data_IF_508731279914
#
_entry.id   IF_508731279914
#
_cell.length_a   1.000
_cell.length_b   1.000
_cell.length_c   1.000
_cell.angle_alpha   90.00
_cell.angle_beta   90.00
_cell.angle_gamma   90.00
#
_symmetry.space_group_name_H-M   'P 1'
#
loop_
_entity.id
_entity.type
_entity.pdbx_description
1 polymer ?
#
# COMPACT_ATOMS: atom_id res chain seq x y z
N UNK A 1 39.11 17.65 -50.57
CA UNK A 1 37.80 18.11 -49.82
C UNK A 1 37.68 17.22 -48.72
N UNK A 2 37.87 17.86 -47.48
CA UNK A 2 36.92 18.87 -46.50
C UNK A 2 35.88 17.80 -46.23
N UNK A 3 35.95 18.08 -44.33
CA UNK A 3 36.57 18.51 -43.33
C UNK A 3 35.56 17.32 -42.59
N UNK A 4 36.48 17.22 -41.26
CA UNK A 4 36.26 16.18 -39.84
C UNK A 4 35.10 17.07 -38.52
N UNK A 5 35.18 15.42 -37.95
CA UNK A 5 34.02 15.21 -36.96
C UNK A 5 33.76 16.37 -35.93
N UNK A 6 32.48 16.82 -35.90
CA UNK A 6 32.38 17.31 -34.23
C UNK A 6 32.34 16.67 -32.93
N UNK A 7 32.99 17.01 -32.06
CA UNK A 7 33.27 16.14 -30.26
C UNK A 7 31.74 17.13 -29.84
N UNK A 8 31.20 16.82 -28.81
CA UNK A 8 30.09 17.14 -27.83
C UNK A 8 28.73 16.44 -28.02
N UNK A 9 28.45 16.21 -27.32
CA UNK A 9 28.05 16.27 -25.89
C UNK A 9 27.84 15.12 -24.93
N UNK A 10 28.70 14.88 -23.58
CA UNK A 10 28.25 14.40 -22.55
C UNK A 10 26.95 14.87 -22.07
N UNK A 11 25.61 14.33 -22.30
CA UNK A 11 24.90 14.48 -21.31
C UNK A 11 24.91 13.74 -19.99
N UNK A 12 25.05 14.24 -19.45
CA UNK A 12 24.92 13.37 -17.57
C UNK A 12 23.45 13.78 -17.02
N UNK A 13 23.25 12.44 -17.15
CA UNK A 13 21.95 12.78 -16.65
C UNK A 13 22.05 12.00 -15.11
N UNK A 14 21.52 13.27 -14.46
CA UNK A 14 21.85 13.37 -13.09
C UNK A 14 20.41 12.99 -12.66
N UNK A 15 20.20 11.24 -12.79
CA UNK A 15 19.05 10.76 -11.61
C UNK A 15 18.86 11.57 -10.21
N UNK A 16 18.49 12.71 -10.09
CA UNK A 16 17.87 12.94 -8.49
C UNK A 16 17.15 11.73 -8.20
N UNK A 17 17.39 10.66 -7.22
CA UNK A 17 16.42 9.86 -6.95
C UNK A 17 15.87 10.58 -5.59
N UNK A 18 14.85 10.93 -5.60
CA UNK A 18 13.93 11.43 -4.47
C UNK A 18 13.44 10.27 -3.66
N UNK A 19 14.17 9.86 -2.79
CA UNK A 19 13.61 8.84 -1.69
C UNK A 19 12.37 9.06 -1.33
N UNK A 20 11.19 8.10 -1.33
CA UNK A 20 10.25 8.84 -0.90
C UNK A 20 10.21 8.78 0.78
N UNK A 21 10.41 10.04 1.65
CA UNK A 21 10.08 9.28 3.24
C UNK A 21 8.61 8.80 3.80
N UNK A 22 9.69 7.53 3.85
CA UNK A 22 8.48 6.56 4.27
C UNK A 22 7.78 7.39 6.10
N UNK A 23 6.80 8.34 5.91
CA UNK A 23 6.24 8.40 6.92
C UNK A 23 5.29 7.38 7.59
N UNK A 24 5.89 6.51 8.31
CA UNK A 24 5.56 5.83 9.25
C UNK A 24 4.26 6.72 10.26
N UNK A 25 3.14 6.88 9.52
CA UNK A 25 1.73 6.80 10.48
C UNK A 25 1.50 6.21 11.56
N UNK A 26 1.58 7.05 13.25
CA UNK A 26 0.79 6.30 13.84
C UNK A 26 0.04 5.72 14.08
N UNK A 27 -0.37 4.66 12.97
CA UNK A 27 -1.90 4.60 13.53
C UNK A 27 -1.82 3.85 14.59
N UNK A 28 -3.41 4.17 15.15
CA UNK A 28 -3.94 3.07 16.69
C UNK A 28 -3.81 1.64 15.88
N UNK A 29 -2.86 0.94 17.21
CA UNK A 29 -2.34 -0.22 16.99
C UNK A 29 -3.80 -1.31 16.67
N UNK A 30 -4.66 -0.84 17.18
CA UNK A 30 -5.89 -1.52 16.89
C UNK A 30 -6.65 -2.11 16.04
N UNK A 31 -5.87 -1.00 14.95
CA UNK A 31 -6.16 -1.22 13.31
C UNK A 31 -5.14 -2.04 12.33
N UNK A 32 -4.07 -2.36 13.32
CA UNK A 32 -3.26 -3.25 12.41
C UNK A 32 -1.67 -2.42 12.55
N UNK A 33 -0.64 -2.73 11.50
CA UNK A 33 0.27 -2.31 11.51
C UNK A 33 0.83 -1.90 9.44
N UNK A 34 1.11 -0.67 9.82
CA UNK A 34 2.02 -0.70 8.42
C UNK A 34 3.20 -2.04 7.99
N UNK A 35 3.48 -2.53 6.90
CA UNK A 35 4.41 -2.90 6.50
C UNK A 35 5.07 -2.49 5.22
N UNK A 36 6.12 -3.17 4.28
CA UNK A 36 6.64 -2.12 3.32
C UNK A 36 5.92 -3.55 2.16
N UNK A 37 5.59 -2.56 1.02
CA UNK A 37 4.53 -2.88 -0.05
C UNK A 37 5.29 -4.41 -0.28
N UNK A 38 6.65 -4.60 -0.63
CA UNK A 38 6.90 -5.95 -0.99
C UNK A 38 6.62 -7.46 0.35
N UNK A 39 6.29 -6.97 1.32
CA UNK A 39 5.59 -7.87 2.12
C UNK A 39 4.30 -8.18 1.90
N UNK A 40 3.12 -7.28 1.29
CA UNK A 40 2.11 -7.89 0.99
C UNK A 40 1.86 -9.40 0.51
N UNK A 41 1.02 -10.12 0.98
CA UNK A 41 0.73 -11.38 0.27
C UNK A 41 -0.19 -11.15 -0.82
N UNK A 42 -0.99 -10.08 -0.89
CA UNK A 42 -1.77 -9.51 -2.06
C UNK A 42 -1.86 -8.34 -2.42
N UNK A 43 -2.45 -7.86 -3.72
CA UNK A 43 -2.43 -6.40 -4.31
C UNK A 43 -4.07 -6.64 -4.33
N UNK A 44 -4.52 -5.02 -3.64
CA UNK A 44 -6.04 -4.98 -3.98
C UNK A 44 -6.23 -3.51 -4.58
N UNK A 45 -6.72 -3.53 -5.75
CA UNK A 45 -7.03 -2.04 -6.52
C UNK A 45 -7.99 -1.50 -6.48
N UNK A 46 -7.92 -0.55 -5.90
CA UNK A 46 -9.03 0.67 -5.39
C UNK A 46 -9.72 1.30 -6.61
N UNK A 47 -11.05 0.55 -7.47
CA UNK A 47 -11.44 1.68 -8.37
C UNK A 47 -13.02 2.33 -8.07
N UNK A 48 -13.38 2.91 -9.32
CA UNK A 48 -14.29 3.70 -8.60
C UNK A 48 -15.06 2.77 -8.21
N UNK A 49 -15.93 1.39 -8.43
CA UNK A 49 -16.89 0.94 -7.98
C UNK A 49 -15.95 -0.31 -6.65
N UNK A 50 -15.27 0.03 -6.41
CA UNK A 50 -14.80 -0.59 -5.32
C UNK A 50 -15.04 0.03 -3.79
N UNK A 51 -16.13 -0.53 -3.04
CA UNK A 51 -16.33 0.22 -1.99
C UNK A 51 -16.12 -0.34 -0.55
N UNK A 52 -15.50 -1.55 -1.15
CA UNK A 52 -15.28 -2.59 0.56
C UNK A 52 -14.53 -3.57 0.11
N UNK A 53 -13.90 -4.02 1.00
CA UNK A 53 -12.63 -5.24 0.55
C UNK A 53 -12.96 -6.51 1.90
N UNK A 54 -12.85 -7.59 2.12
CA UNK A 54 -12.81 -8.53 2.79
C UNK A 54 -11.15 -8.94 3.09
N UNK A 55 -11.05 -9.50 4.21
CA UNK A 55 -8.97 -9.96 4.66
C UNK A 55 -9.32 -10.49 5.76
N UNK A 56 -8.56 -11.70 6.03
CA UNK A 56 -8.21 -12.35 7.01
C UNK A 56 -7.19 -11.84 8.64
N UNK A 57 -7.89 -11.78 9.51
CA UNK A 57 -6.93 -11.17 10.38
C UNK A 57 -5.55 -11.93 10.23
N UNK A 58 -4.54 -11.34 10.17
CA UNK A 58 -2.93 -11.19 10.37
C UNK A 58 -2.82 -10.91 8.64
N UNK A 59 -4.01 -10.70 7.66
CA UNK A 59 -3.47 -10.68 6.51
C UNK A 59 -2.40 -9.74 5.94
N UNK A 60 -2.02 -9.54 5.40
CA UNK A 60 -0.93 -8.29 4.25
C UNK A 60 -1.29 -8.05 3.19
N UNK A 61 -1.89 -6.77 2.83
CA UNK A 61 -2.35 -6.40 1.35
C UNK A 61 -2.00 -5.55 1.19
N UNK A 62 -1.16 -4.86 -0.40
CA UNK A 62 -1.36 -3.99 -0.55
C UNK A 62 -1.88 -3.04 -1.34
N UNK A 63 -2.57 -2.25 -0.39
CA UNK A 63 -3.64 -0.87 -1.42
C UNK A 63 -3.03 -0.52 -2.50
N UNK A 64 -3.95 -0.06 -4.19
CA UNK A 64 -3.47 0.40 -4.95
C UNK A 64 -4.61 1.47 -5.27
N UNK A 65 -3.71 2.80 -5.31
CA UNK A 65 -5.41 3.85 -5.92
C UNK A 65 -4.76 4.52 -7.19
N UNK A 66 -5.08 4.55 -8.47
CA UNK A 66 -3.99 5.41 -9.18
C UNK A 66 -2.58 4.88 -9.57
N UNK A 67 -1.68 5.82 -9.52
CA UNK A 67 -0.26 5.22 -9.11
C UNK A 67 -0.06 5.20 -8.37
N UNK A 68 0.08 5.52 -6.72
CA UNK A 68 -0.31 5.16 -5.57
C UNK A 68 -0.52 3.72 -4.75
N UNK A 69 0.58 3.30 -3.81
CA UNK A 69 0.80 2.08 -3.11
C UNK A 69 1.19 2.24 -1.98
N UNK A 70 0.31 1.52 -0.34
CA UNK A 70 0.89 1.31 0.23
C UNK A 70 0.27 -0.15 0.87
N UNK A 71 1.03 -0.61 1.71
CA UNK A 71 0.95 -1.74 2.26
C UNK A 71 0.53 -1.89 4.10
N UNK A 72 -0.41 -2.52 4.38
CA UNK A 72 -0.81 -2.64 5.39
C UNK A 72 -1.37 -4.19 5.91
N UNK A 73 -1.21 -4.65 7.17
CA UNK A 73 -0.93 -6.10 7.88
C UNK A 73 -2.02 -5.68 8.61
N UNK A 74 -2.89 -6.53 8.75
CA UNK A 74 -4.49 -6.44 9.63
C UNK A 74 -4.51 -7.40 10.84
N UNK A 75 -3.24 -7.35 11.87
CA UNK A 75 -3.06 -7.96 12.94
C UNK A 75 -3.73 -7.41 14.30
N UNK A 76 -4.72 -6.33 14.14
CA UNK A 76 -5.21 -5.56 14.67
C UNK A 76 -6.63 -6.37 15.50
N UNK A 77 -7.00 -5.92 16.40
CA UNK A 77 -8.83 -6.07 17.41
C UNK A 77 -9.80 -5.65 16.47
N UNK A 78 -9.69 -4.78 15.37
CA UNK A 78 -11.20 -4.25 14.73
C UNK A 78 -11.35 -5.44 13.94
N UNK A 79 -12.85 -5.65 13.96
CA UNK A 79 -13.47 -6.26 12.55
C UNK A 79 -13.80 -5.82 11.63
N UNK A 80 -13.55 -4.19 11.39
CA UNK A 80 -13.79 -3.00 10.46
C UNK A 80 -13.07 -1.93 11.12
N UNK A 81 -11.87 -1.39 9.96
CA UNK A 81 -10.88 -0.55 9.37
C UNK A 81 -11.39 0.10 8.41
N UNK A 82 -11.46 1.79 8.70
CA UNK A 82 -11.66 3.00 7.55
C UNK A 82 -10.37 2.56 7.26
N UNK A 83 -10.31 2.30 5.45
CA UNK A 83 -8.68 2.79 5.42
C UNK A 83 -8.27 4.00 4.95
N UNK A 84 -9.22 5.07 5.02
CA UNK A 84 -8.72 6.43 5.24
C UNK A 84 -7.50 7.00 6.79
N UNK A 85 -7.89 5.77 7.43
CA UNK A 85 -6.92 6.07 9.09
C UNK A 85 -5.85 5.46 9.43
N UNK A 86 -5.58 4.80 7.99
CA UNK A 86 -4.30 4.00 8.07
C UNK A 86 -3.72 4.42 6.32
N UNK A 87 -4.30 4.97 5.95
CA UNK A 87 -3.64 5.24 4.38
C UNK A 87 -2.72 6.47 4.69
N UNK A 88 -1.56 6.88 3.87
CA UNK A 88 -1.15 7.98 3.59
C UNK A 88 -2.69 8.98 3.17
N UNK A 89 -1.98 10.21 3.72
CA UNK A 89 -2.72 12.01 3.48
C UNK A 89 -3.17 11.38 1.71
N UNK A 90 -4.34 11.98 1.85
CA UNK A 90 -4.95 12.03 0.16
C UNK A 90 -4.81 10.84 -0.83
N UNK A 91 -4.73 9.31 -0.09
CA UNK A 91 -4.39 8.27 -1.13
C UNK A 91 -5.92 7.62 -1.27
N UNK A 92 -7.13 8.39 -0.50
CA UNK A 92 -8.32 7.62 -1.38
C UNK A 92 -8.69 9.23 -0.72
N UNK A 93 -10.19 9.55 -1.68
CA UNK A 93 -10.77 10.80 -1.20
C UNK A 93 -12.12 10.15 -0.55
N UNK A 94 -12.64 9.41 -0.48
CA UNK A 94 -13.58 8.70 0.59
C UNK A 94 -13.41 7.11 1.24
N UNK A 95 -14.54 7.66 2.26
CA UNK A 95 -14.67 6.29 2.69
C UNK A 95 -14.08 4.79 2.02
N UNK A 96 -13.31 3.48 3.13
CA UNK A 96 -13.08 2.90 2.29
C UNK A 96 -13.00 1.98 3.09
N UNK A 97 -13.81 0.62 3.28
CA UNK A 97 -14.18 -0.16 4.60
C UNK A 97 -13.85 -1.54 4.54
N UNK A 98 -12.71 -2.05 5.14
CA UNK A 98 -11.83 -3.35 4.99
C UNK A 98 -12.59 -3.85 6.07
N UNK A 99 -13.13 -5.26 6.13
CA UNK A 99 -13.72 -5.92 6.91
C UNK A 99 -12.98 -7.31 7.45
N UNK A 100 -12.53 -7.38 8.58
CA UNK A 100 -11.44 -8.22 9.19
C UNK A 100 -12.03 -9.07 9.48
N UNK A 101 -12.26 -10.64 9.15
CA UNK A 101 -12.62 -12.11 9.24
C UNK A 101 -11.76 -12.66 10.06
N UNK A 102 -12.42 -13.02 11.38
CA UNK A 102 -11.88 -13.78 12.00
C UNK A 102 -11.87 -15.24 12.27
N UNK A 103 -10.55 -15.61 11.46
CA UNK A 103 -11.13 -17.62 11.27
C UNK A 103 -11.14 -17.88 12.60
N UNK A 104 -12.81 -18.56 12.76
CA UNK A 104 -13.27 -19.47 13.86
C UNK A 104 -12.12 -20.48 13.31
N UNK A 105 -11.17 -20.78 13.81
CA UNK A 105 -10.70 -21.97 13.89
C UNK A 105 -11.88 -23.08 14.97
N UNK A 106 -12.59 -23.92 13.78
CA UNK A 106 -13.41 -24.61 14.38
C UNK A 106 -13.12 -25.62 15.78
N UNK A 107 -13.70 -25.80 16.82
CA UNK A 107 -13.53 -26.72 17.47
C UNK A 107 -13.35 -28.14 16.87
N UNK A 108 -12.31 -28.74 16.81
CA UNK A 108 -12.10 -30.11 16.51
C UNK A 108 -13.14 -30.80 17.11
N UNK A 109 -14.22 -31.29 16.51
CA UNK A 109 -15.68 -32.19 17.72
C UNK A 109 -15.37 -33.28 16.71
N UNK A 110 -14.91 -34.39 17.51
CA UNK A 110 -14.65 -35.78 17.32
C UNK A 110 -13.65 -36.26 16.97
#
# INVERSE_FOLDING_TARGET
MKNPVPAMALAIFALGSTLPASHAQSADFRLGTAIEASQAERSITIGADTRWANVQQGESVRFVSGQASFAWRFDGSRSAVDLMQVAPAGFIDRPFTVYVARTHQGRSAN
#
